data_IF_449482290622
#
_entry.id   IF_449482290622
#
_cell.length_a   1.000
_cell.length_b   1.000
_cell.length_c   1.000
_cell.angle_alpha   90.00
_cell.angle_beta   90.00
_cell.angle_gamma   90.00
#
_symmetry.space_group_name_H-M   'P 1'
#
loop_
_entity.id
_entity.type
_entity.pdbx_description
1 polymer ?
#
# COMPACT_ATOMS: atom_id res chain seq x y z
N UNK A 1 22.27 -4.65 6.38
CA UNK A 1 20.90 -4.81 5.59
C UNK A 1 19.87 -3.78 5.66
N UNK A 2 19.61 -2.94 4.79
CA UNK A 2 18.56 -1.84 4.85
C UNK A 2 17.54 -2.90 5.13
N UNK A 3 16.29 -2.35 6.18
CA UNK A 3 15.02 -2.88 6.24
C UNK A 3 14.33 -2.73 5.23
N UNK A 4 13.24 -3.76 5.02
CA UNK A 4 12.63 -3.73 3.97
C UNK A 4 11.56 -2.20 4.15
N UNK A 5 10.98 -2.04 2.83
CA UNK A 5 10.08 -0.74 2.94
C UNK A 5 8.64 -1.19 2.59
N UNK A 6 7.52 -0.71 3.17
CA UNK A 6 6.59 -1.12 3.02
C UNK A 6 5.68 0.06 2.93
N UNK A 7 4.57 0.19 1.69
CA UNK A 7 3.90 1.24 1.82
C UNK A 7 2.42 0.65 1.65
N UNK A 8 2.46 1.33 3.26
CA UNK A 8 0.28 1.03 3.45
C UNK A 8 -0.84 2.38 2.41
N UNK A 9 -1.37 1.52 1.80
CA UNK A 9 -2.88 2.78 1.09
C UNK A 9 -3.96 1.74 1.57
N UNK A 10 -4.46 2.46 2.40
CA UNK A 10 -5.58 1.91 2.94
C UNK A 10 -6.19 3.51 3.78
N UNK A 11 -7.36 3.81 3.52
CA UNK A 11 -8.13 4.94 4.66
C UNK A 11 -8.47 4.58 5.63
N UNK A 12 -8.85 3.30 6.08
CA UNK A 12 -9.04 3.34 7.41
C UNK A 12 -8.23 3.22 8.11
N UNK A 13 -7.74 5.00 9.15
CA UNK A 13 -6.82 4.71 10.24
C UNK A 13 -6.22 3.29 11.20
N UNK A 14 -7.35 3.01 11.51
CA UNK A 14 -7.61 2.42 12.41
C UNK A 14 -6.50 1.09 11.79
N UNK A 15 -7.17 0.39 10.61
CA UNK A 15 -6.61 -1.07 10.27
C UNK A 15 -4.97 -0.38 9.50
N UNK A 16 -4.98 0.91 9.13
CA UNK A 16 -3.87 1.29 8.49
C UNK A 16 -2.68 1.25 9.66
N UNK A 17 -2.91 1.65 10.75
CA UNK A 17 -1.94 2.04 11.83
C UNK A 17 -1.65 0.37 12.48
N UNK A 18 -2.49 -0.46 12.71
CA UNK A 18 -2.65 -1.65 12.85
C UNK A 18 -1.72 -2.38 12.00
N UNK A 19 -1.64 -2.39 10.96
CA UNK A 19 -1.00 -3.40 9.98
C UNK A 19 0.84 -3.02 10.25
N UNK A 20 0.58 -1.25 10.37
CA UNK A 20 2.12 -1.20 10.45
C UNK A 20 2.64 -1.31 11.65
N UNK A 21 2.06 -1.46 12.79
CA UNK A 21 2.18 -1.54 14.20
C UNK A 21 2.72 -3.33 13.85
N UNK A 22 2.03 -3.67 13.03
CA UNK A 22 2.58 -5.05 13.47
C UNK A 22 3.66 -5.80 12.27
N UNK A 23 3.94 -4.86 11.38
CA UNK A 23 5.17 -5.00 10.36
C UNK A 23 6.68 -4.53 10.89
N UNK A 24 6.12 -3.44 12.15
CA UNK A 24 6.87 -2.71 12.27
C UNK A 24 7.93 -3.58 13.33
N UNK A 25 7.37 -4.62 14.22
CA UNK A 25 8.08 -5.63 15.05
C UNK A 25 8.64 -6.72 13.81
N UNK A 26 8.54 -6.54 12.76
CA UNK A 26 9.48 -7.57 11.66
C UNK A 26 10.68 -6.25 11.23
N UNK A 27 11.16 -5.52 12.01
CA UNK A 27 12.14 -4.11 11.35
C UNK A 27 11.47 -4.23 10.27
N UNK A 28 10.72 -4.05 9.68
CA UNK A 28 10.25 -3.28 8.63
C UNK A 28 10.11 -1.68 8.89
N UNK A 29 10.53 -0.86 7.69
CA UNK A 29 10.46 0.56 7.46
C UNK A 29 9.25 0.51 7.16
N UNK A 30 8.27 0.93 7.24
CA UNK A 30 6.56 1.64 7.11
C UNK A 30 6.04 2.94 6.86
N UNK A 31 5.39 3.15 5.78
CA UNK A 31 5.34 4.37 5.27
C UNK A 31 3.59 4.12 5.46
N UNK A 32 2.31 4.90 6.09
CA UNK A 32 1.04 4.94 5.10
C UNK A 32 0.91 5.91 4.58
N UNK A 33 0.06 5.92 3.49
CA UNK A 33 -0.41 6.67 2.69
C UNK A 33 -1.01 7.94 3.50
N UNK A 34 -0.66 9.14 2.69
CA UNK A 34 -1.47 10.81 3.50
C UNK A 34 -1.98 11.73 2.36
N UNK A 35 -1.87 11.34 0.90
CA UNK A 35 -2.83 12.03 0.51
C UNK A 35 -3.51 10.69 -0.94
N UNK A 36 -4.81 10.35 -0.76
CA UNK A 36 -5.15 10.00 -1.78
C UNK A 36 -5.66 10.19 -2.85
N UNK A 37 -5.52 11.15 -3.57
CA UNK A 37 -5.13 11.80 -4.76
C UNK A 37 -3.85 11.66 -5.12
N UNK A 38 -3.07 11.48 -4.60
CA UNK A 38 -1.44 11.71 -5.16
C UNK A 38 -0.54 10.17 -4.49
N UNK A 39 -0.94 8.90 -4.61
CA UNK A 39 -0.21 8.07 -4.46
C UNK A 39 1.05 7.78 -5.18
N UNK A 40 0.46 8.18 -6.59
CA UNK A 40 2.11 7.59 -7.11
C UNK A 40 2.83 8.58 -6.59
N UNK A 41 2.86 9.65 -6.26
CA UNK A 41 4.25 10.70 -6.20
C UNK A 41 4.27 10.10 -4.42
N UNK A 42 3.85 9.46 -3.58
CA UNK A 42 3.95 9.14 -2.60
C UNK A 42 4.94 8.44 -2.82
N UNK A 43 4.42 7.20 -3.98
CA UNK A 43 5.35 5.90 -4.17
C UNK A 43 6.67 6.00 -3.99
N UNK A 44 6.80 6.94 -5.72
CA UNK A 44 7.98 7.41 -5.79
C UNK A 44 8.76 8.07 -5.11
N UNK A 45 8.20 8.92 -3.51
CA UNK A 45 9.20 9.60 -2.99
C UNK A 45 9.65 8.70 -1.82
N UNK A 46 8.82 7.37 -1.67
CA UNK A 46 9.40 6.33 -0.59
C UNK A 46 9.80 5.67 -1.41
N UNK A 47 9.69 4.77 -2.65
CA UNK A 47 10.55 3.84 -3.12
C UNK A 47 10.45 2.70 -2.45
N UNK A 48 9.29 2.45 -1.89
CA UNK A 48 9.13 0.97 -1.23
C UNK A 48 9.40 -0.10 -1.96
N UNK A 49 9.88 -1.57 -1.35
CA UNK A 49 9.89 -2.70 -1.64
C UNK A 49 8.78 -3.57 -2.01
N UNK A 50 7.26 -2.92 -1.47
CA UNK A 50 6.18 -3.77 -1.58
C UNK A 50 5.21 -2.94 -1.37
N UNK A 51 3.76 -2.92 -1.95
CA UNK A 51 2.86 -1.75 -1.34
C UNK A 51 1.56 -3.09 -1.18
N UNK A 52 1.31 -2.77 0.25
CA UNK A 52 -0.18 -2.87 0.85
C UNK A 52 -1.07 -2.15 -0.10
N UNK A 53 -2.22 -2.27 -0.30
CA UNK A 53 -3.31 -1.49 -1.14
C UNK A 53 -4.42 -2.46 -0.99
N UNK A 54 -5.58 -1.23 -0.52
CA UNK A 54 -6.59 -1.42 0.13
C UNK A 54 -7.48 -1.40 -1.72
N UNK A 55 -8.68 -2.50 -2.17
CA UNK A 55 -9.40 -1.93 -3.28
C UNK A 55 -9.84 -0.95 -2.81
N UNK A 56 -10.76 -0.69 -2.03
CA UNK A 56 -11.59 0.69 -1.43
C UNK A 56 -11.36 1.55 -0.98
N UNK A 57 -10.94 2.52 -2.12
CA UNK A 57 -10.41 3.98 -1.68
C UNK A 57 -10.99 4.92 -2.26
N UNK A 58 -10.94 6.32 -1.42
CA UNK A 58 -11.77 7.26 -2.03
C UNK A 58 -10.57 7.59 -3.05
N UNK A 59 -11.91 8.49 -3.88
CA UNK A 59 -11.08 9.07 -5.13
C UNK A 59 -11.04 8.10 -6.46
N UNK A 60 -10.16 7.11 -6.38
CA UNK A 60 -9.78 6.20 -7.18
C UNK A 60 -9.59 4.92 -6.46
N UNK A 61 -10.17 3.78 -7.11
CA UNK A 61 -9.54 2.62 -6.21
C UNK A 61 -8.45 1.95 -6.68
N UNK A 62 -8.23 0.29 -5.52
CA UNK A 62 -6.64 0.46 -5.87
C UNK A 62 -6.30 0.29 -6.96
N UNK A 63 -6.96 -0.50 -7.84
CA UNK A 63 -6.67 -1.14 -9.35
C UNK A 63 -6.22 -0.14 -10.39
N UNK A 64 -6.85 1.17 -10.17
CA UNK A 64 -6.72 2.36 -10.76
C UNK A 64 -5.17 2.82 -10.11
N UNK A 65 -4.31 2.78 -9.18
CA UNK A 65 -3.65 3.24 -8.62
C UNK A 65 -2.29 1.95 -9.01
N UNK A 66 -2.84 0.98 -8.73
CA UNK A 66 -1.72 -0.19 -9.29
C UNK A 66 -1.72 0.19 -10.65
N UNK A 67 -2.28 0.91 -11.62
CA UNK A 67 -2.28 0.60 -12.96
C UNK A 67 -0.84 1.82 -13.19
N UNK A 68 -1.59 2.96 -12.39
CA UNK A 68 -0.54 4.07 -12.65
C UNK A 68 0.85 3.61 -12.15
N UNK A 69 0.59 2.91 -10.86
CA UNK A 69 2.28 2.21 -10.70
C UNK A 69 2.79 1.87 -11.52
N UNK A 70 1.96 1.18 -12.11
CA UNK A 70 2.87 -0.03 -13.15
C UNK A 70 3.79 0.82 -14.60
N UNK A 71 3.39 2.09 -14.53
CA UNK A 71 3.62 2.86 -16.06
C UNK A 71 5.11 3.25 -15.31
N UNK A 72 5.66 3.51 -14.56
CA UNK A 72 7.01 3.48 -14.18
C UNK A 72 7.54 2.65 -13.18
N UNK A 73 6.99 1.97 -12.34
CA UNK A 73 7.53 0.87 -11.40
C UNK A 73 6.84 -0.78 -11.26
N UNK A 74 7.66 -1.77 -11.01
CA UNK A 74 7.43 -2.89 -11.08
C UNK A 74 7.27 -3.58 -9.29
N UNK A 75 7.00 -2.58 -8.54
CA UNK A 75 7.23 -3.05 -6.98
C UNK A 75 6.34 -4.11 -7.21
N UNK A 76 6.35 -5.28 -5.93
CA UNK A 76 4.96 -6.19 -6.19
C UNK A 76 3.93 -5.16 -5.25
N UNK A 77 2.73 -5.60 -5.44
CA UNK A 77 1.78 -5.07 -4.59
C UNK A 77 0.61 -5.92 -4.59
N UNK A 78 0.42 -6.03 -3.41
CA UNK A 78 -0.54 -6.97 -2.26
C UNK A 78 -1.58 -6.34 -2.48
N UNK A 79 -3.04 -6.99 -3.23
CA UNK A 79 -4.33 -6.04 -2.72
C UNK A 79 -4.65 -6.62 -1.30
N UNK A 80 -5.75 -5.76 -0.35
CA UNK A 80 -6.38 -6.35 0.58
C UNK A 80 -7.87 -6.08 0.19
N UNK A 81 -8.66 -7.49 -0.15
CA UNK A 81 -9.46 -6.96 -0.22
C UNK A 81 -10.89 -6.66 0.85
N UNK A 82 -11.92 -6.17 0.48
CA UNK A 82 -12.42 -6.13 1.88
C UNK A 82 -13.58 -6.80 2.59
N UNK A 83 -13.48 -6.60 3.94
CA UNK A 83 -14.20 -8.18 4.77
C UNK A 83 -15.29 -9.27 3.80
N UNK A 84 -15.94 -8.51 3.12
CA UNK A 84 -16.84 -9.55 1.73
C UNK A 84 -16.13 -10.29 0.62
N UNK A 85 -14.61 -10.04 0.61
CA UNK A 85 -14.53 -10.36 -0.24
C UNK A 85 -13.06 -11.41 -0.05
N UNK A 86 -12.68 -11.96 1.02
CA UNK A 86 -11.62 -12.70 1.59
C UNK A 86 -10.52 -12.89 0.53
N UNK A 87 -10.27 -12.19 -0.44
CA UNK A 87 -8.96 -12.52 -2.02
C UNK A 87 -7.91 -11.36 -1.60
N UNK A 88 -6.92 -11.74 -1.43
CA UNK A 88 -5.67 -11.27 -1.62
C UNK A 88 -5.16 -11.60 -3.12
N UNK A 89 -4.92 -10.55 -3.81
CA UNK A 89 -4.13 -10.50 -5.42
C UNK A 89 -2.81 -9.93 -4.92
N UNK A 90 -1.79 -10.39 -5.65
CA UNK A 90 -0.61 -10.33 -5.59
C UNK A 90 0.10 -10.03 -7.29
N UNK A 91 -0.09 -8.66 -7.35
CA UNK A 91 0.17 -8.47 -9.00
C UNK A 91 1.76 -8.36 -8.89
#
# INVERSE_FOLDING_TARGET
MAANKVFIVEDDAVIARAVAAHLTTWQMQVQCAGNFEKITEEVEDFQPDIIIMDIKLPYYNGFYWCAEIRKTSRVPIVFLSSADDNMNIVM
#
